data_IF_952477068198
#
_entry.id   IF_952477068198
#
_cell.length_a   1.000
_cell.length_b   1.000
_cell.length_c   1.000
_cell.angle_alpha   90.00
_cell.angle_beta   90.00
_cell.angle_gamma   90.00
#
_symmetry.space_group_name_H-M   'P 1'
#
loop_
_entity.id
_entity.type
_entity.pdbx_description
1 polymer ?
#
# COMPACT_ATOMS: atom_id res chain seq x y z
N UNK A 1 -2.21 -14.30 6.90
CA UNK A 1 -2.47 -13.11 7.87
C UNK A 1 -3.25 -13.16 8.89
N UNK A 2 -3.71 -12.46 9.95
CA UNK A 2 -4.91 -12.43 11.01
C UNK A 2 -5.65 -11.60 10.47
N UNK A 3 -6.99 -10.95 10.99
CA UNK A 3 -8.07 -10.66 10.51
C UNK A 3 -7.23 -9.18 10.91
N UNK A 4 -6.53 -8.97 11.96
CA UNK A 4 -6.11 -7.08 12.10
C UNK A 4 -4.61 -7.18 11.62
N UNK A 5 -4.76 -7.42 10.66
CA UNK A 5 -3.57 -7.38 9.87
C UNK A 5 -2.09 -7.78 10.47
N UNK A 6 -2.03 -8.92 11.20
CA UNK A 6 -0.90 -9.68 11.81
C UNK A 6 -0.22 -10.14 11.00
N UNK A 7 1.07 -10.28 10.17
CA UNK A 7 1.71 -11.02 9.65
C UNK A 7 2.69 -12.09 9.96
N UNK A 8 2.39 -13.39 9.76
CA UNK A 8 2.92 -14.81 10.48
C UNK A 8 4.44 -14.62 10.06
N UNK A 9 4.88 -14.81 11.02
CA UNK A 9 6.70 -14.69 10.98
C UNK A 9 7.31 -15.45 9.79
N UNK A 10 6.78 -16.64 10.04
CA UNK A 10 7.56 -17.37 8.93
C UNK A 10 7.25 -17.00 7.63
N UNK A 11 5.92 -16.42 7.21
CA UNK A 11 5.70 -16.08 6.20
C UNK A 11 6.60 -14.65 5.84
N UNK A 12 6.54 -13.53 7.07
CA UNK A 12 7.61 -12.88 6.38
C UNK A 12 9.06 -12.85 6.28
N UNK A 13 9.59 -13.97 7.02
CA UNK A 13 10.37 -14.36 6.63
C UNK A 13 11.10 -14.77 5.24
N UNK A 14 10.13 -15.60 4.89
CA UNK A 14 9.94 -16.04 3.30
C UNK A 14 9.90 -14.76 2.05
N UNK A 15 9.00 -13.96 2.53
CA UNK A 15 8.98 -12.84 2.51
C UNK A 15 10.51 -11.95 2.00
N UNK A 16 11.12 -11.88 3.11
CA UNK A 16 12.54 -10.81 3.21
C UNK A 16 13.52 -11.93 2.25
N UNK A 17 13.47 -13.21 2.31
CA UNK A 17 14.26 -13.97 1.71
C UNK A 17 14.10 -13.87 0.10
N UNK A 18 12.46 -13.67 -0.06
CA UNK A 18 12.72 -13.61 -1.72
C UNK A 18 13.04 -11.96 -2.44
N UNK A 19 12.81 -11.33 -1.44
CA UNK A 19 13.25 -9.79 -1.31
C UNK A 19 15.01 -9.95 -1.63
N UNK A 20 15.64 -10.12 -0.58
CA UNK A 20 16.91 -10.53 -0.91
C UNK A 20 17.76 -11.37 -1.69
N UNK A 21 16.88 -12.06 -2.69
CA UNK A 21 17.24 -12.79 -4.10
C UNK A 21 17.78 -11.55 -5.16
N UNK A 22 16.41 -10.68 -5.03
CA UNK A 22 17.05 -9.82 -6.10
C UNK A 22 17.36 -8.40 -5.16
N UNK A 23 17.37 -8.36 -4.19
CA UNK A 23 18.08 -6.73 -3.75
C UNK A 23 19.69 -7.46 -4.10
N UNK A 24 19.88 -8.67 -3.55
CA UNK A 24 21.78 -8.55 -3.13
C UNK A 24 22.39 -9.03 -4.65
N UNK A 25 21.29 -9.36 -5.91
CA UNK A 25 21.36 -9.25 -7.16
C UNK A 25 21.58 -7.57 -7.65
N UNK A 26 21.55 -6.58 -7.31
CA UNK A 26 21.60 -5.17 -7.74
C UNK A 26 20.40 -4.78 -7.52
N UNK A 27 19.54 -5.58 -7.80
CA UNK A 27 17.83 -4.82 -8.77
C UNK A 27 17.20 -4.20 -7.64
N UNK A 28 16.79 -3.34 -8.69
CA UNK A 28 15.28 -2.51 -7.49
C UNK A 28 14.16 -3.79 -7.05
N UNK A 29 13.38 -3.29 -5.82
CA UNK A 29 12.41 -4.42 -5.55
C UNK A 29 11.48 -3.55 -5.24
N UNK A 30 10.12 -3.61 -5.75
CA UNK A 30 9.26 -3.45 -5.33
C UNK A 30 8.18 -4.30 -4.14
N UNK A 31 7.75 -3.71 -2.69
CA UNK A 31 7.08 -5.07 -2.12
C UNK A 31 5.36 -3.88 -1.80
N UNK A 32 4.50 -4.58 -1.90
CA UNK A 32 3.65 -4.25 -1.61
C UNK A 32 2.18 -5.11 -0.86
N UNK A 33 1.13 -4.59 -0.78
CA UNK A 33 0.25 -5.28 0.01
C UNK A 33 -0.90 -5.67 -1.05
N UNK A 34 -0.43 -7.35 -1.59
CA UNK A 34 -1.78 -7.58 -2.87
C UNK A 34 -2.35 -8.27 -2.35
N UNK A 35 -3.76 -8.65 -2.90
CA UNK A 35 -4.91 -9.61 -3.16
C UNK A 35 -5.82 -9.62 -1.81
N UNK A 36 -5.43 -7.68 -0.94
CA UNK A 36 -5.93 -7.83 0.02
C UNK A 36 -7.61 -7.50 0.24
N UNK A 37 -7.66 -7.26 -1.49
CA UNK A 37 -9.24 -7.01 -1.67
C UNK A 37 -9.74 -7.85 -1.71
N UNK A 38 -10.00 -9.22 -1.69
CA UNK A 38 -10.80 -10.65 -1.44
C UNK A 38 -11.00 -10.75 0.11
N UNK A 39 -10.27 -10.30 0.83
CA UNK A 39 -9.97 -10.18 2.64
C UNK A 39 -10.21 -9.67 3.22
N UNK A 40 -10.02 -7.96 3.19
CA UNK A 40 -10.22 -7.25 4.56
C UNK A 40 -10.77 -5.61 3.79
N UNK A 41 -9.89 -5.91 2.59
CA UNK A 41 -9.48 -4.20 1.53
C UNK A 41 -10.86 -3.97 1.38
N UNK A 42 -11.91 -3.02 1.79
CA UNK A 42 -13.12 -2.64 0.94
C UNK A 42 -13.09 -1.30 0.98
N UNK A 43 -13.00 -0.46 0.02
CA UNK A 43 -12.90 0.69 -0.74
C UNK A 43 -14.65 1.45 -0.21
N UNK A 44 -15.03 1.28 1.02
CA UNK A 44 -16.35 2.08 1.56
C UNK A 44 -16.04 2.61 2.82
N UNK A 45 -17.09 3.84 2.92
CA UNK A 45 -17.20 4.81 4.13
C UNK A 45 -17.03 4.24 5.22
N UNK A 46 -17.81 2.69 5.24
CA UNK A 46 -18.03 1.80 6.51
C UNK A 46 -16.93 1.08 6.72
N UNK A 47 -16.00 0.88 6.26
CA UNK A 47 -15.05 0.29 6.40
C UNK A 47 -13.93 1.00 6.67
N UNK A 48 -13.41 2.26 6.29
CA UNK A 48 -12.83 3.00 6.47
C UNK A 48 -11.51 2.64 7.64
N UNK A 49 -12.54 2.77 8.58
CA UNK A 49 -11.64 2.69 10.03
C UNK A 49 -10.63 1.63 10.17
N UNK A 50 -11.80 0.33 10.06
CA UNK A 50 -11.36 -0.91 9.89
C UNK A 50 -9.66 -0.96 9.35
N UNK A 51 -10.20 -0.62 7.50
CA UNK A 51 -9.21 -1.15 6.81
C UNK A 51 -8.27 -0.26 7.09
N UNK A 52 -7.82 0.78 7.21
CA UNK A 52 -7.03 1.78 7.86
C UNK A 52 -6.02 0.92 9.28
N UNK A 53 -6.82 0.28 9.90
CA UNK A 53 -5.90 -0.17 11.35
C UNK A 53 -5.49 -1.06 10.41
N UNK A 54 -5.95 -2.06 9.95
CA UNK A 54 -4.96 -3.49 9.18
C UNK A 54 -4.12 -3.23 8.55
N UNK A 55 -4.15 -1.92 7.26
CA UNK A 55 -3.62 -1.52 6.69
C UNK A 55 -2.39 -0.74 7.26
N UNK A 56 -2.79 -0.07 8.88
CA UNK A 56 -1.11 0.27 9.06
C UNK A 56 -0.62 -0.25 9.75
N UNK A 57 -1.27 -0.98 10.62
CA UNK A 57 -0.09 -2.89 11.46
C UNK A 57 0.19 -3.27 10.44
N UNK A 58 0.07 -3.81 9.05
CA UNK A 58 0.61 -4.39 8.38
C UNK A 58 1.79 -3.97 8.13
N UNK A 59 1.85 -2.50 7.38
CA UNK A 59 2.61 -1.42 6.92
C UNK A 59 3.83 -1.53 8.31
N UNK A 60 3.22 -1.36 9.38
CA UNK A 60 4.45 -1.29 10.59
C UNK A 60 5.07 -2.57 10.74
N UNK A 61 4.67 -3.87 10.32
CA UNK A 61 5.59 -4.93 10.34
C UNK A 61 6.16 -5.02 9.31
N UNK A 62 5.57 -4.36 8.11
CA UNK A 62 6.74 -4.43 7.07
C UNK A 62 8.20 -3.65 6.86
N UNK A 63 7.66 -2.11 7.46
CA UNK A 63 8.34 -1.24 7.90
C UNK A 63 9.61 -1.94 8.98
N UNK A 64 9.22 -2.46 10.01
CA UNK A 64 10.75 -2.90 10.72
C UNK A 64 11.33 -3.87 10.01
N UNK A 65 10.43 -4.86 9.21
CA UNK A 65 11.65 -5.96 8.80
C UNK A 65 12.53 -4.85 7.65
N UNK A 66 12.21 -4.55 7.01
CA UNK A 66 13.08 -3.87 5.96
C UNK A 66 13.65 -2.47 6.27
N UNK A 67 13.76 -2.03 7.55
CA UNK A 67 13.68 -0.10 8.02
C UNK A 67 15.92 -0.04 7.28
N UNK A 68 16.54 -0.91 7.22
CA UNK A 68 17.86 -1.15 6.70
C UNK A 68 17.96 -1.09 5.64
N UNK A 69 17.29 -1.15 4.50
CA UNK A 69 17.36 -1.37 3.23
C UNK A 69 17.28 -0.02 2.26
N UNK A 70 18.23 0.35 1.60
CA UNK A 70 18.20 1.40 0.64
C UNK A 70 17.10 1.62 -0.05
N UNK A 71 17.65 2.66 -1.33
CA UNK A 71 16.66 3.50 -1.98
C UNK A 71 16.51 2.60 -3.23
N UNK A 72 16.85 1.22 -3.19
CA UNK A 72 16.44 -0.03 -4.29
C UNK A 72 15.22 -0.74 -3.68
N UNK A 73 14.92 -0.77 -2.73
CA UNK A 73 14.04 -1.27 -1.75
C UNK A 73 12.92 -0.22 -2.14
N UNK A 74 11.61 -0.57 -2.84
CA UNK A 74 9.99 0.54 -2.91
C UNK A 74 8.98 0.09 -2.23
N UNK A 75 8.39 1.01 -1.77
CA UNK A 75 6.82 0.35 -0.73
C UNK A 75 5.99 0.69 -1.92
N UNK A 76 5.39 0.57 -2.56
CA UNK A 76 3.81 -0.10 -2.80
C UNK A 76 2.56 -0.01 -1.79
N UNK A 77 2.01 0.85 -1.69
CA UNK A 77 0.57 1.05 -0.27
C UNK A 77 -0.15 -0.54 -0.69
N UNK A 78 -0.81 -0.50 -2.04
CA UNK A 78 -1.59 -1.51 -2.18
C UNK A 78 -1.33 -1.87 -3.19
N UNK A 79 -2.01 -2.89 -3.83
CA UNK A 79 -1.99 -3.35 -5.61
C UNK A 79 -3.70 -3.41 -5.55
N UNK A 80 -4.01 -2.65 -6.67
CA UNK A 80 -5.82 -2.90 -7.21
C UNK A 80 -6.49 -2.73 -6.41
N UNK A 81 -6.51 -1.76 -5.19
CA UNK A 81 -7.57 -1.40 -4.85
C UNK A 81 -9.04 -1.45 -5.24
N UNK A 82 -9.87 -1.80 -5.13
CA UNK A 82 -11.61 -1.80 -5.72
C UNK A 82 -12.83 -2.59 -4.78
N UNK A 83 -13.57 -2.15 -5.35
CA UNK A 83 -15.13 -2.67 -4.51
C UNK A 83 -15.80 -3.82 -5.56
N UNK A 84 -15.18 -5.08 -4.84
CA UNK A 84 -15.06 -6.01 -5.80
C UNK A 84 -16.76 -6.32 -5.60
N UNK A 85 -17.35 -6.80 -6.82
CA UNK A 85 -18.76 -6.73 -6.92
C UNK A 85 -19.56 -6.01 -7.50
N UNK A 86 -18.84 -4.41 -7.21
CA UNK A 86 -19.71 -3.67 -7.51
C UNK A 86 -19.79 -3.58 -8.89
N UNK A 87 -20.84 -2.81 -9.78
CA UNK A 87 -21.50 -2.37 -10.98
C UNK A 87 -19.89 -1.59 -11.60
N UNK A 88 -18.74 -0.71 -10.39
CA UNK A 88 -18.26 0.13 -10.57
C UNK A 88 -16.47 -0.62 -10.77
N UNK A 89 -16.57 -2.18 -10.43
CA UNK A 89 -15.41 -2.88 -10.11
C UNK A 89 -14.39 -2.57 -11.13
N UNK A 90 -14.49 -2.55 -11.95
CA UNK A 90 -13.98 -2.31 -13.30
C UNK A 90 -14.12 -0.90 -14.56
N UNK A 91 -14.89 -0.13 -14.24
CA UNK A 91 -15.21 0.87 -14.74
C UNK A 91 -14.88 2.34 -14.08
N UNK A 92 -14.02 1.98 -13.15
CA UNK A 92 -12.72 3.24 -12.81
C UNK A 92 -13.55 3.67 -11.91
N UNK A 93 -14.53 3.06 -10.61
CA UNK A 93 -15.09 3.51 -9.27
C UNK A 93 -15.68 4.30 -9.25
N UNK A 94 -16.23 5.06 -7.43
CA UNK A 94 -17.26 5.65 -7.42
C UNK A 94 -16.46 6.68 -6.68
N UNK A 95 -16.95 7.80 -6.26
CA UNK A 95 -16.20 8.69 -5.42
C UNK A 95 -15.66 8.35 -3.79
N UNK A 96 -16.84 7.56 -3.34
CA UNK A 96 -16.72 7.24 -2.20
C UNK A 96 -15.54 6.29 -1.79
N UNK A 97 -15.16 5.26 -3.16
CA UNK A 97 -13.82 4.73 -3.48
C UNK A 97 -12.32 4.94 -3.43
N UNK A 98 -12.79 6.37 -3.91
CA UNK A 98 -11.50 7.39 -4.29
C UNK A 98 -11.04 8.06 -2.72
N UNK A 99 -12.19 8.36 -1.84
CA UNK A 99 -12.31 9.15 -0.50
C UNK A 99 -11.23 8.28 -0.31
N UNK A 100 -11.81 7.27 0.18
CA UNK A 100 -11.46 5.67 1.09
C UNK A 100 -9.89 5.10 0.62
N UNK A 101 -9.77 5.13 -0.76
CA UNK A 101 -8.33 4.81 -0.78
C UNK A 101 -7.72 5.70 -0.63
N UNK A 102 -7.86 7.44 -1.51
CA UNK A 102 -6.81 8.00 -0.87
C UNK A 102 -6.68 8.56 0.73
N UNK A 103 -7.51 8.53 1.55
CA UNK A 103 -7.20 8.12 3.08
C UNK A 103 -6.73 6.90 3.54
N UNK A 104 -6.87 6.35 2.99
CA UNK A 104 -5.85 5.11 3.24
C UNK A 104 -4.31 5.29 2.75
N UNK A 105 -4.23 5.57 1.54
CA UNK A 105 -2.68 5.94 0.94
C UNK A 105 -2.25 6.73 1.97
N UNK A 106 -2.80 8.11 2.69
CA UNK A 106 -2.28 9.02 3.28
C UNK A 106 -2.16 8.16 4.73
N UNK A 107 -2.36 7.67 5.38
CA UNK A 107 -2.02 6.48 6.25
C UNK A 107 -1.03 5.48 6.13
N UNK A 108 -0.95 5.06 4.82
CA UNK A 108 0.25 4.21 4.31
C UNK A 108 1.61 5.47 4.53
N UNK A 109 1.77 6.02 3.84
CA UNK A 109 2.57 7.54 3.92
C UNK A 109 2.87 7.84 5.22
N UNK A 110 2.51 8.19 6.28
CA UNK A 110 2.30 8.36 7.66
C UNK A 110 3.23 7.55 7.85
N UNK A 111 2.62 6.09 8.06
CA UNK A 111 2.99 4.88 8.92
C UNK A 111 4.57 4.69 8.41
N UNK A 112 4.97 4.95 6.99
CA UNK A 112 6.14 4.79 6.75
C UNK A 112 6.86 5.67 6.89
N UNK A 113 6.87 7.13 6.79
CA UNK A 113 7.63 8.04 7.45
C UNK A 113 8.17 7.89 8.49
N UNK A 114 7.02 7.56 9.83
CA UNK A 114 6.68 7.66 11.16
C UNK A 114 7.98 6.65 11.34
N UNK A 115 7.96 5.46 10.68
CA UNK A 115 8.81 4.59 11.17
C UNK A 115 10.36 4.19 11.27
N UNK A 116 10.84 5.41 11.08
CA UNK A 116 12.10 5.64 11.03
C UNK A 116 13.58 4.70 9.50
N UNK A 117 14.62 4.62 10.34
CA UNK A 117 15.69 3.99 9.60
C UNK A 117 15.46 4.62 8.02
N UNK A 118 15.70 4.05 6.96
CA UNK A 118 16.16 4.52 5.65
C UNK A 118 14.40 4.52 5.18
N UNK A 119 13.19 4.24 6.00
CA UNK A 119 12.24 3.97 5.22
C UNK A 119 11.21 5.64 5.42
N UNK A 120 11.89 6.73 6.12
CA UNK A 120 11.82 7.69 6.10
C UNK A 120 11.71 8.61 4.78
N UNK A 121 12.98 8.14 4.03
CA UNK A 121 13.72 8.52 2.96
C UNK A 121 12.93 7.91 1.55
N UNK A 122 12.51 6.77 1.96
CA UNK A 122 12.07 5.84 1.05
C UNK A 122 11.24 6.09 0.24
N UNK A 123 11.46 5.88 -1.51
CA UNK A 123 10.52 6.24 -2.34
C UNK A 123 9.27 5.03 -2.43
N UNK A 124 7.70 5.94 -2.17
CA UNK A 124 6.50 4.94 -1.85
C UNK A 124 5.85 5.33 -3.46
N UNK A 125 5.20 4.18 -3.71
CA UNK A 125 3.70 4.30 -4.77
C UNK A 125 2.83 4.30 -4.12
N UNK A 126 1.46 5.07 -4.68
CA UNK A 126 0.44 4.62 -4.80
C UNK A 126 -0.46 5.30 -6.32
N UNK A 127 -1.57 4.05 -5.94
CA UNK A 127 -2.03 4.27 -7.76
C UNK A 127 -3.46 4.51 -7.48
N UNK A 128 -3.98 4.76 -8.92
CA UNK A 128 -5.12 4.86 -9.09
C UNK A 128 -6.26 3.85 -8.27
N UNK A 129 -7.62 4.08 -8.48
CA UNK A 129 -8.33 2.87 -8.22
C UNK A 129 -8.35 1.52 -9.28
N UNK A 130 -8.04 0.64 -8.92
CA UNK A 130 -7.89 -0.50 -9.56
C UNK A 130 -6.75 -0.69 -10.42
N UNK A 131 -5.61 0.45 -9.96
CA UNK A 131 -4.46 0.78 -11.05
C UNK A 131 -4.92 1.12 -12.73
N UNK A 132 -6.37 1.73 -12.52
CA UNK A 132 -7.03 1.97 -13.94
C UNK A 132 -6.60 3.53 -14.78
N UNK A 133 -6.14 3.35 -16.11
CA UNK A 133 -5.85 4.48 -16.66
C UNK A 133 -7.48 5.84 -16.68
N UNK A 134 -8.05 4.90 -16.31
CA UNK A 134 -9.98 5.58 -16.80
C UNK A 134 -9.85 7.00 -16.21
N UNK A 135 -10.62 7.76 -16.71
CA UNK A 135 -10.32 9.13 -16.79
C UNK A 135 -10.50 9.70 -15.14
N UNK A 136 -11.91 8.90 -15.06
CA UNK A 136 -12.61 9.25 -13.26
C UNK A 136 -11.65 8.36 -12.64
N UNK A 137 -10.77 7.16 -12.65
CA UNK A 137 -10.06 6.99 -11.65
C UNK A 137 -9.12 8.01 -11.37
N UNK A 138 -8.28 8.33 -12.74
CA UNK A 138 -6.97 9.18 -12.21
C UNK A 138 -7.39 10.50 -11.68
N UNK A 139 -8.51 10.88 -12.28
CA UNK A 139 -9.24 12.66 -11.78
C UNK A 139 -9.36 12.11 -10.05
N UNK A 140 -9.76 11.07 -9.57
CA UNK A 140 -10.25 10.64 -8.28
C UNK A 140 -9.34 10.46 -7.76
N UNK A 141 -8.09 10.21 -8.12
CA UNK A 141 -6.73 10.12 -7.10
C UNK A 141 -6.19 11.44 -6.67
N UNK A 142 -6.15 11.59 -5.36
CA UNK A 142 -5.58 13.02 -4.26
C UNK A 142 -3.90 12.44 -3.84
N UNK A 143 -2.84 12.45 -4.15
CA UNK A 143 -1.46 12.36 -4.24
C UNK A 143 -1.36 12.53 -2.54
N UNK A 144 -1.14 11.86 -1.91
CA UNK A 144 -0.80 11.77 -0.31
C UNK A 144 -0.05 12.90 -0.25
N UNK A 145 -0.13 13.71 1.15
CA UNK A 145 0.93 14.96 2.02
C UNK A 145 2.08 14.22 2.24
N UNK A 146 2.88 14.87 1.58
CA UNK A 146 4.49 14.16 2.17
C UNK A 146 5.78 14.96 1.72
N UNK A 147 6.47 15.57 2.96
CA UNK A 147 7.55 16.55 2.96
C UNK A 147 8.62 16.56 1.62
N UNK A 148 8.62 14.99 1.57
CA UNK A 148 10.08 14.87 0.60
C UNK A 148 9.79 14.76 -0.57
N UNK A 149 8.30 14.92 -1.22
CA UNK A 149 7.65 14.83 -2.73
C UNK A 149 8.64 13.44 -3.49
N UNK A 150 8.68 12.25 -2.51
CA UNK A 150 9.08 11.03 -3.33
C UNK A 150 7.86 9.75 -3.57
N UNK A 151 6.68 10.42 -4.10
CA UNK A 151 5.90 9.51 -4.28
C UNK A 151 5.68 9.31 -5.33
N UNK A 152 5.41 8.11 -6.14
CA UNK A 152 5.06 8.33 -7.33
C UNK A 152 3.42 7.47 -7.99
N UNK A 153 3.25 8.01 -9.22
CA UNK A 153 1.92 7.41 -9.28
C UNK A 153 2.26 6.17 -10.37
#
# INVERSE_FOLDING_TARGET
>A
MSADGTIDAAWMNRVKEVVDYAYNDGLYVIVNVHHDDYTWLTPSSEKLESDKSTLTNIWKQICATFQNYDHRLIFEGMNEPRMIGSAEEWTGGTQESYDVINALYQAFVDTVRSSGGSNKDRTLVVSTYAQSVEKNAVGGLVVPKDDLSLIHI
#
